data_IF_151176337256
#
_entry.id   IF_151176337256
#
_cell.length_a   1.000
_cell.length_b   1.000
_cell.length_c   1.000
_cell.angle_alpha   90.00
_cell.angle_beta   90.00
_cell.angle_gamma   90.00
#
_symmetry.space_group_name_H-M   'P 1'
#
loop_
_entity.id
_entity.type
_entity.pdbx_description
1 polymer ?
#
# COMPACT_ATOMS: atom_id res chain seq x y z
N UNK A 1 51.06 -26.27 -5.79
CA UNK A 1 50.21 -25.58 -6.73
C UNK A 1 49.41 -26.54 -7.67
N UNK A 2 48.43 -25.51 -8.10
CA UNK A 2 47.38 -26.17 -9.04
C UNK A 2 46.13 -27.26 -7.91
N UNK A 3 45.41 -27.31 -7.97
CA UNK A 3 44.28 -26.57 -8.64
C UNK A 3 42.80 -26.33 -7.52
N UNK A 4 41.85 -25.08 -7.37
CA UNK A 4 41.59 -24.91 -8.59
C UNK A 4 40.14 -24.85 -8.61
N UNK A 5 39.33 -25.25 -7.79
CA UNK A 5 38.04 -25.34 -7.64
C UNK A 5 37.02 -24.37 -7.30
N UNK A 6 37.20 -23.61 -8.52
CA UNK A 6 35.78 -23.18 -9.03
C UNK A 6 34.48 -23.90 -8.81
N UNK A 7 33.98 -23.81 -7.64
CA UNK A 7 32.35 -23.98 -7.53
C UNK A 7 31.36 -23.05 -8.39
N UNK A 8 31.49 -23.35 -9.39
CA UNK A 8 30.46 -23.06 -10.57
C UNK A 8 29.02 -23.28 -9.53
N UNK A 9 28.47 -21.96 -8.73
CA UNK A 9 27.30 -22.77 -8.32
C UNK A 9 25.96 -22.62 -9.04
N UNK A 10 25.15 -23.67 -8.78
CA UNK A 10 24.66 -24.79 -9.06
C UNK A 10 23.44 -23.19 -8.81
N UNK A 11 22.50 -22.66 -9.67
CA UNK A 11 21.44 -21.60 -9.72
C UNK A 11 20.45 -22.39 -9.82
N UNK A 12 19.89 -22.54 -8.85
CA UNK A 12 18.64 -23.11 -8.08
C UNK A 12 17.49 -22.86 -8.92
N UNK A 13 17.09 -23.73 -10.09
CA UNK A 13 15.75 -23.62 -10.39
C UNK A 13 14.59 -23.14 -9.62
N UNK A 14 14.56 -21.31 -9.74
CA UNK A 14 12.88 -21.49 -8.92
C UNK A 14 14.42 -20.25 -7.72
N UNK A 15 15.38 -19.74 -8.01
CA UNK A 15 16.13 -18.90 -6.92
C UNK A 15 15.62 -17.38 -7.93
N UNK A 16 15.14 -16.48 -7.20
CA UNK A 16 15.37 -15.61 -7.66
C UNK A 16 16.52 -14.30 -8.11
N UNK A 17 16.57 -14.08 -9.37
CA UNK A 17 17.78 -13.07 -9.78
C UNK A 17 18.14 -11.80 -9.00
N UNK A 18 19.01 -10.71 -8.81
CA UNK A 18 18.93 -9.92 -8.47
C UNK A 18 18.41 -8.54 -9.37
N UNK A 19 18.06 -8.79 -10.88
CA UNK A 19 17.59 -7.83 -10.87
C UNK A 19 15.72 -7.84 -11.12
N UNK A 20 15.38 -9.05 -10.34
CA UNK A 20 13.97 -9.31 -10.25
C UNK A 20 13.81 -8.58 -8.66
N UNK A 21 14.66 -9.13 -7.89
CA UNK A 21 14.73 -8.00 -6.83
C UNK A 21 14.87 -6.78 -6.31
N UNK A 22 15.99 -6.32 -7.17
CA UNK A 22 15.88 -4.92 -7.38
C UNK A 22 14.23 -4.08 -7.65
N UNK A 23 13.89 -4.52 -8.99
CA UNK A 23 12.52 -4.26 -9.54
C UNK A 23 11.12 -4.41 -8.44
N UNK A 24 11.94 -4.98 -7.83
CA UNK A 24 10.58 -5.23 -6.22
C UNK A 24 10.67 -4.38 -5.28
N UNK A 25 11.95 -3.97 -5.02
CA UNK A 25 12.28 -2.84 -4.26
C UNK A 25 12.16 -1.70 -4.77
N UNK A 26 12.52 -1.37 -6.32
CA UNK A 26 12.04 -0.29 -6.85
C UNK A 26 10.45 -0.01 -6.60
N UNK A 27 9.08 -1.02 -6.79
CA UNK A 27 8.20 -1.16 -6.79
C UNK A 27 7.45 -0.77 -5.81
N UNK A 28 8.41 -1.29 -4.19
CA UNK A 28 7.48 -0.96 -3.23
C UNK A 28 8.13 0.63 -2.49
N UNK A 29 8.65 1.03 -3.39
CA UNK A 29 9.54 1.96 -2.83
C UNK A 29 8.63 3.47 -3.44
N UNK A 30 8.43 3.27 -4.92
CA UNK A 30 6.92 4.08 -5.07
C UNK A 30 5.77 3.33 -4.75
N UNK A 31 5.73 2.83 -4.81
CA UNK A 31 3.68 2.43 -3.95
C UNK A 31 3.81 2.62 -2.96
N UNK A 32 4.63 2.58 -1.82
CA UNK A 32 4.77 3.42 -0.64
C UNK A 32 4.47 4.91 -0.62
N UNK A 33 5.14 5.43 -1.61
CA UNK A 33 5.15 6.70 -1.69
C UNK A 33 3.27 7.39 -2.51
N UNK A 34 3.31 6.54 -3.53
CA UNK A 34 1.79 6.83 -3.90
C UNK A 34 0.11 6.46 -3.32
N UNK A 35 0.90 5.67 -2.15
CA UNK A 35 -0.49 5.08 -0.93
C UNK A 35 -0.73 5.96 -0.11
N UNK A 36 0.68 6.93 0.14
CA UNK A 36 0.73 7.96 1.02
C UNK A 36 0.80 9.58 0.71
N UNK A 37 0.37 9.42 -0.94
CA UNK A 37 -0.25 11.01 -1.53
C UNK A 37 -1.26 11.48 -0.92
N UNK A 38 -2.40 9.84 -1.10
CA UNK A 38 -3.82 10.58 -0.96
C UNK A 38 -4.18 9.25 -0.20
N UNK A 39 -4.69 9.98 1.50
CA UNK A 39 -5.52 9.02 2.65
C UNK A 39 -6.92 8.99 2.24
N UNK A 40 -7.56 7.89 1.49
CA UNK A 40 -9.20 8.43 1.34
C UNK A 40 -9.83 7.94 2.29
N UNK A 41 -8.81 6.84 3.28
CA UNK A 41 -9.56 6.37 4.62
C UNK A 41 -9.56 7.61 5.63
N UNK A 42 -8.69 8.10 5.89
CA UNK A 42 -8.48 9.51 6.66
C UNK A 42 -9.56 10.45 6.30
N UNK A 43 -9.98 10.43 5.01
CA UNK A 43 -10.85 11.50 4.73
C UNK A 43 -12.39 10.99 4.83
N UNK A 44 -12.50 9.70 4.75
CA UNK A 44 -13.91 9.02 5.75
C UNK A 44 -14.07 9.10 6.68
N UNK A 45 -12.54 8.75 7.62
CA UNK A 45 -12.58 9.03 8.89
C UNK A 45 -12.87 10.28 9.76
N UNK A 46 -12.25 11.21 8.99
CA UNK A 46 -12.39 12.74 9.29
C UNK A 46 -13.88 13.24 9.44
N UNK A 47 -14.65 12.80 7.89
CA UNK A 47 -16.23 12.51 8.07
C UNK A 47 -17.34 11.77 8.94
N UNK A 48 -16.39 10.69 9.60
CA UNK A 48 -17.18 10.09 10.30
C UNK A 48 -16.91 10.46 11.67
N UNK A 49 -16.18 11.32 11.95
CA UNK A 49 -15.63 11.86 13.46
C UNK A 49 -16.55 13.26 13.12
N UNK A 50 -16.61 14.45 12.21
CA UNK A 50 -17.34 15.15 12.08
C UNK A 50 -18.89 14.82 12.61
N UNK A 51 -19.25 14.03 12.16
CA UNK A 51 -20.99 13.33 12.39
C UNK A 51 -20.83 12.87 13.69
N UNK A 52 -20.00 12.06 14.37
CA UNK A 52 -20.31 11.65 15.62
C UNK A 52 -20.04 12.89 16.95
N UNK A 53 -19.30 13.72 16.93
CA UNK A 53 -18.78 14.53 17.95
C UNK A 53 -18.82 16.10 16.92
N UNK A 54 -19.10 16.33 16.19
CA UNK A 54 -19.39 17.59 15.47
C UNK A 54 -17.57 18.37 15.14
N UNK A 55 -17.85 19.14 14.13
CA UNK A 55 -16.38 19.67 13.83
C UNK A 55 -15.16 20.13 14.46
N UNK A 56 -15.66 20.18 15.80
CA UNK A 56 -15.02 21.09 16.81
C UNK A 56 -14.24 20.27 17.52
N UNK A 57 -14.21 18.66 17.62
CA UNK A 57 -13.70 17.45 18.15
C UNK A 57 -12.24 17.57 17.93
N UNK A 58 -11.55 18.11 19.12
CA UNK A 58 -9.96 17.49 18.60
C UNK A 58 -10.35 16.26 19.82
N UNK A 59 -9.98 15.02 19.64
CA UNK A 59 -9.31 14.04 19.60
C UNK A 59 -10.36 12.41 20.14
N UNK A 60 -9.69 11.36 20.02
CA UNK A 60 -9.51 10.30 20.01
C UNK A 60 -10.04 9.03 18.81
N UNK A 61 -9.36 9.17 17.75
CA UNK A 61 -9.59 8.30 16.76
C UNK A 61 -10.16 6.79 17.09
N UNK A 62 -11.38 6.28 17.55
CA UNK A 62 -11.74 5.28 17.82
C UNK A 62 -11.42 4.56 16.26
N UNK A 63 -10.44 3.53 15.74
CA UNK A 63 -10.01 2.61 14.52
C UNK A 63 -11.42 2.96 13.93
N UNK A 64 -11.17 2.97 12.86
CA UNK A 64 -12.86 2.79 11.96
C UNK A 64 -12.80 1.58 11.21
N UNK A 65 -13.84 1.05 11.77
CA UNK A 65 -13.71 -0.73 11.10
C UNK A 65 -14.32 -0.70 9.55
N UNK A 66 -12.91 -0.57 8.80
CA UNK A 66 -13.53 -0.76 6.91
C UNK A 66 -13.18 -1.85 6.88
N UNK A 67 -13.24 -3.01 7.40
CA UNK A 67 -13.72 -4.34 7.31
C UNK A 67 -14.98 -4.56 7.34
N UNK A 68 -15.87 -4.13 8.23
CA UNK A 68 -16.62 -4.39 8.23
C UNK A 68 -17.80 -3.28 7.71
N UNK A 69 -17.25 -2.21 7.47
CA UNK A 69 -17.92 -1.37 6.33
C UNK A 69 -17.62 -1.87 4.49
N UNK A 70 -16.47 -2.21 4.74
CA UNK A 70 -16.42 -2.32 2.99
C UNK A 70 -16.95 -3.94 2.53
N UNK A 71 -16.83 -4.83 3.44
CA UNK A 71 -16.85 -6.59 2.93
C UNK A 71 -18.29 -6.82 3.72
N UNK A 72 -18.78 -6.18 4.70
CA UNK A 72 -20.08 -6.78 5.86
C UNK A 72 -21.61 -5.82 5.59
N UNK A 73 -20.86 -4.33 4.95
CA UNK A 73 -21.95 -3.84 4.35
C UNK A 73 -22.93 -3.26 5.95
N UNK A 74 -21.87 -2.69 7.08
CA UNK A 74 -22.24 -2.13 8.68
C UNK A 74 -21.64 -1.17 8.53
N UNK A 75 -22.17 -0.25 9.34
CA UNK A 75 -22.02 1.10 10.18
C UNK A 75 -20.48 1.06 10.44
N UNK A 76 -19.62 2.09 10.04
CA UNK A 76 -18.12 1.72 11.37
C UNK A 76 -18.57 2.43 12.68
N UNK A 77 -19.66 3.71 12.66
CA UNK A 77 -20.33 3.94 13.92
C UNK A 77 -21.11 3.27 14.77
N UNK A 78 -22.35 2.50 14.27
CA UNK A 78 -23.44 1.98 14.90
C UNK A 78 -23.26 0.29 14.37
N UNK A 79 -22.43 -0.28 14.22
CA UNK A 79 -22.65 -1.89 13.22
C UNK A 79 -24.15 -2.12 12.75
N UNK A 80 -25.13 -1.24 12.22
CA UNK A 80 -25.97 -1.24 11.61
C UNK A 80 -25.94 -1.53 10.31
N UNK A 81 -26.69 -1.99 9.41
CA UNK A 81 -26.89 -2.06 8.02
C UNK A 81 -26.59 -0.56 7.27
N UNK A 82 -25.68 -0.41 6.50
CA UNK A 82 -26.01 0.42 5.45
C UNK A 82 -26.37 -0.18 4.35
N UNK A 83 -27.46 0.36 3.48
CA UNK A 83 -27.83 0.75 2.17
C UNK A 83 -27.50 1.86 1.27
N UNK A 84 -27.45 1.36 -0.13
CA UNK A 84 -27.34 2.61 -1.01
C UNK A 84 -28.46 3.02 -1.74
N UNK A 85 -28.59 4.21 -1.32
CA UNK A 85 -29.73 5.36 -2.15
C UNK A 85 -28.66 6.41 -2.84
N UNK A 86 -28.77 6.23 -4.03
CA UNK A 86 -28.87 7.24 -5.01
C UNK A 86 -27.05 6.94 -5.20
N UNK A 87 -26.58 8.71 -5.12
CA UNK A 87 -25.21 8.35 -4.84
C UNK A 87 -24.78 8.23 -3.38
N UNK A 88 -25.16 7.84 -2.19
CA UNK A 88 -24.76 7.95 -0.19
C UNK A 88 -25.36 6.41 -0.28
N UNK A 89 -24.52 6.16 0.76
CA UNK A 89 -24.38 5.04 1.38
C UNK A 89 -24.78 5.88 3.30
N UNK A 90 -26.39 5.28 3.22
CA UNK A 90 -26.87 4.97 4.59
C UNK A 90 -27.31 4.27 5.85
N UNK A 91 -27.15 4.83 6.56
CA UNK A 91 -26.92 3.17 7.83
C UNK A 91 -28.63 3.96 8.26
N UNK A 92 -28.94 2.57 8.49
CA UNK A 92 -30.71 2.41 8.75
C UNK A 92 -31.01 2.88 10.33
N UNK A 93 -30.09 2.53 11.21
CA UNK A 93 -30.06 3.03 12.62
C UNK A 93 -29.00 4.41 13.16
N UNK A 94 -28.23 4.50 12.69
CA UNK A 94 -28.21 5.71 12.94
C UNK A 94 -28.49 7.20 11.91
N UNK A 95 -28.55 6.61 10.92
CA UNK A 95 -29.04 7.74 9.74
C UNK A 95 -27.42 8.39 9.49
N UNK A 96 -26.67 8.14 9.23
CA UNK A 96 -25.30 8.15 8.92
C UNK A 96 -25.50 8.48 6.92
N UNK A 97 -24.92 9.26 6.33
CA UNK A 97 -25.00 9.20 5.36
C UNK A 97 -23.42 9.50 4.82
N UNK A 98 -22.75 8.32 3.86
CA UNK A 98 -21.44 8.43 3.41
C UNK A 98 -21.57 8.47 2.08
N UNK A 99 -20.51 9.79 1.50
CA UNK A 99 -20.59 9.85 -0.12
C UNK A 99 -20.25 8.73 -0.62
N UNK A 100 -20.91 7.73 -1.87
CA UNK A 100 -20.45 6.64 -2.31
C UNK A 100 -19.35 6.56 -2.89
N UNK A 101 -18.97 7.34 -3.97
CA UNK A 101 -17.70 8.03 -4.49
C UNK A 101 -16.35 7.55 -3.41
N UNK A 102 -16.66 8.81 -2.04
CA UNK A 102 -15.59 8.82 -1.45
C UNK A 102 -15.46 7.40 -0.77
N UNK A 103 -16.65 6.28 -0.51
CA UNK A 103 -16.16 5.04 0.41
C UNK A 103 -15.98 4.26 -0.70
N UNK A 104 -16.18 4.43 -2.46
CA UNK A 104 -15.99 3.61 -3.23
C UNK A 104 -14.29 3.73 -3.45
N UNK A 105 -13.64 4.66 -3.37
CA UNK A 105 -12.78 5.23 -3.42
C UNK A 105 -11.30 4.94 -2.26
N UNK A 106 -11.81 4.65 -1.08
CA UNK A 106 -11.46 4.45 0.17
C UNK A 106 -11.45 2.85 0.06
N UNK A 107 -12.23 2.08 -0.34
CA UNK A 107 -12.62 0.27 -0.37
C UNK A 107 -11.28 -0.02 -1.59
N UNK A 108 -11.27 0.57 -2.56
CA UNK A 108 -10.01 0.22 -3.87
C UNK A 108 -8.68 0.63 -3.17
N UNK A 109 -8.55 1.51 -2.51
CA UNK A 109 -7.02 1.99 -2.22
C UNK A 109 -7.05 0.39 -0.78
N UNK A 110 -8.53 0.44 0.26
CA UNK A 110 -7.80 -0.54 1.16
C UNK A 110 -7.43 -2.18 0.41
N UNK A 111 -8.29 -2.30 -0.84
CA UNK A 111 -8.09 -3.44 -1.78
C UNK A 111 -7.08 -3.59 -2.33
N UNK A 112 -6.43 -2.64 -2.73
CA UNK A 112 -5.10 -1.95 -3.66
C UNK A 112 -4.07 -2.64 -2.15
N UNK A 113 -4.05 -1.79 -0.97
CA UNK A 113 -2.99 -1.95 0.25
C UNK A 113 -3.14 -3.74 0.86
N UNK A 114 -3.98 -3.98 0.84
CA UNK A 114 -4.35 -5.44 0.95
C UNK A 114 -3.68 -6.35 -0.31
N UNK A 115 -3.84 -5.92 -0.92
CA UNK A 115 -3.03 -6.89 -2.63
C UNK A 115 -1.53 -6.85 -2.20
N UNK A 116 -1.33 -5.92 -2.45
CA UNK A 116 0.40 -5.27 -1.81
C UNK A 116 0.71 -5.57 -1.19
N UNK A 117 0.15 -5.78 0.27
CA UNK A 117 0.89 -6.50 1.23
C UNK A 117 1.42 -8.13 1.30
N UNK A 118 0.21 -8.82 0.36
CA UNK A 118 -0.19 -10.11 0.38
C UNK A 118 1.28 -10.48 -0.82
N UNK A 119 1.16 -9.31 -2.09
CA UNK A 119 2.46 -9.92 -3.04
C UNK A 119 3.59 -9.50 -2.18
N UNK A 120 4.14 -8.56 -1.53
CA UNK A 120 4.95 -8.05 -0.68
C UNK A 120 5.84 -9.60 0.12
N UNK A 121 4.03 -10.12 0.99
CA UNK A 121 4.69 -10.95 1.56
C UNK A 121 5.44 -12.14 1.15
N UNK A 122 4.79 -12.37 -0.57
CA UNK A 122 5.26 -13.65 -1.00
C UNK A 122 6.60 -13.33 -1.57
N UNK A 123 6.29 -12.14 -2.19
CA UNK A 123 7.86 -11.69 -2.67
C UNK A 123 9.19 -12.46 -1.88
N UNK A 124 8.97 -11.62 -0.60
CA UNK A 124 10.01 -11.39 0.46
C UNK A 124 10.09 -13.24 1.09
N UNK A 125 8.99 -14.09 0.75
CA UNK A 125 9.29 -15.43 1.09
C UNK A 125 9.75 -16.25 -0.16
N UNK A 126 10.24 -15.64 -0.82
CA UNK A 126 10.58 -16.14 -2.35
C UNK A 126 12.00 -15.37 -2.09
N UNK A 127 12.43 -14.16 -1.24
CA UNK A 127 13.81 -13.34 -1.17
C UNK A 127 14.42 -14.33 -0.48
N UNK A 128 13.69 -14.89 0.86
CA UNK A 128 14.07 -15.86 2.22
C UNK A 128 14.93 -16.99 1.20
N UNK A 129 14.16 -17.49 1.01
CA UNK A 129 14.63 -18.68 -0.23
C UNK A 129 15.40 -18.52 -0.79
N UNK A 130 16.06 -17.07 -1.29
CA UNK A 130 16.63 -17.21 -2.81
C UNK A 130 18.21 -17.72 -2.37
N UNK A 131 18.86 -17.21 -1.15
CA UNK A 131 20.43 -17.61 -0.78
C UNK A 131 20.88 -16.06 -0.60
N UNK A 132 20.33 -14.82 -0.78
CA UNK A 132 21.11 -14.35 -0.63
C UNK A 132 21.13 -13.45 0.90
N UNK A 133 22.56 -13.22 1.02
CA UNK A 133 22.67 -12.83 2.30
C UNK A 133 22.23 -11.46 2.58
N UNK A 134 21.55 -11.11 3.84
CA UNK A 134 21.86 -10.02 4.09
C UNK A 134 22.29 -8.50 3.54
N UNK A 135 23.54 -8.78 3.54
CA UNK A 135 24.50 -7.61 2.87
C UNK A 135 23.89 -6.96 1.45
N UNK A 136 24.02 -8.76 0.45
CA UNK A 136 23.73 -8.94 -1.06
C UNK A 136 22.39 -7.66 -0.92
N UNK A 137 21.44 -8.44 -0.18
CA UNK A 137 19.88 -7.73 -0.38
C UNK A 137 19.74 -5.98 -0.07
N UNK A 138 20.50 -5.47 0.98
CA UNK A 138 20.94 -4.62 1.15
C UNK A 138 21.74 -3.52 -0.24
N UNK A 139 22.54 -4.07 -0.80
CA UNK A 139 23.15 -3.48 -1.80
C UNK A 139 21.84 -3.09 -2.83
N UNK A 140 21.29 -4.40 -2.96
CA UNK A 140 20.38 -4.14 -4.27
C UNK A 140 19.28 -3.14 -3.63
N UNK A 141 18.73 -3.22 -2.63
CA UNK A 141 17.86 -2.05 -2.15
C UNK A 141 18.57 -0.89 -2.18
N UNK A 142 19.40 -0.30 -1.82
CA UNK A 142 20.51 0.95 -2.38
C UNK A 142 20.48 1.27 -4.28
N UNK A 143 20.49 0.21 -5.09
CA UNK A 143 20.20 0.05 -5.97
C UNK A 143 19.06 0.76 -6.47
N UNK A 144 18.07 0.08 -5.84
CA UNK A 144 16.33 0.29 -6.26
C UNK A 144 16.66 1.69 -5.88
N UNK A 145 17.18 2.38 -4.61
CA UNK A 145 16.87 3.87 -4.07
C UNK A 145 17.47 4.67 -5.27
N UNK A 146 18.25 4.25 -5.51
CA UNK A 146 19.69 4.78 -6.38
C UNK A 146 18.45 5.39 -7.84
N UNK A 147 18.01 4.12 -8.66
CA UNK A 147 17.26 4.30 -9.30
C UNK A 147 15.98 5.27 -9.72
N UNK A 148 15.38 4.83 -8.43
CA UNK A 148 14.16 6.31 -8.17
C UNK A 148 14.58 7.45 -8.21
N UNK A 149 15.66 7.53 -7.37
CA UNK A 149 16.51 8.99 -7.66
C UNK A 149 17.16 9.42 -8.84
N UNK A 150 17.65 8.86 -9.62
CA UNK A 150 17.86 9.12 -11.06
C UNK A 150 16.79 9.69 -11.70
N UNK A 151 15.37 8.47 -11.54
CA UNK A 151 14.44 8.97 -12.37
C UNK A 151 13.36 10.37 -11.93
N UNK A 152 13.67 10.64 -10.86
CA UNK A 152 13.32 11.96 -10.77
C UNK A 152 13.82 13.00 -10.68
N UNK A 153 15.69 12.96 -10.95
CA UNK A 153 16.05 14.19 -11.24
C UNK A 153 16.17 14.36 -12.62
N UNK A 154 15.85 13.04 -13.72
CA UNK A 154 15.45 13.56 -14.84
C UNK A 154 14.53 14.11 -15.26
N UNK A 155 13.24 14.41 -14.54
CA UNK A 155 11.94 14.56 -14.66
C UNK A 155 12.14 16.40 -14.51
N UNK A 156 13.10 16.92 -13.41
CA UNK A 156 13.48 18.63 -12.98
C UNK A 156 13.98 18.82 -13.87
N UNK A 157 14.81 18.72 -14.97
CA UNK A 157 15.18 19.12 -15.93
C UNK A 157 14.81 19.42 -17.44
N UNK A 158 13.11 19.24 -17.57
CA UNK A 158 12.04 19.48 -18.44
C UNK A 158 11.06 20.03 -18.39
N UNK A 159 10.58 20.98 -16.99
CA UNK A 159 10.05 22.07 -16.86
C UNK A 159 10.96 23.21 -16.89
N UNK A 160 11.89 23.61 -17.45
CA UNK A 160 12.53 25.05 -17.96
C UNK A 160 13.09 24.88 -19.60
N UNK A 161 12.58 24.35 -20.49
CA UNK A 161 12.22 24.85 -21.42
C UNK A 161 10.48 25.27 -22.49
N UNK A 162 10.09 25.85 -21.84
CA UNK A 162 8.88 26.45 -22.65
C UNK A 162 8.78 28.21 -22.33
#
# INVERSE_FOLDING_TARGET
MDEGNQKDGEVKEGSLTEDEIIKFYEECLLEDEEISRVDHKLELSNKLVAYKYGDTSRRANKPVDYNSLFNENKCPLCQGLVSMHDELYTCDSCQLELPLKLVDEARNQHEAEQEYTRQRAEMVGRIDASGYDQGQLTEMYLKAQENIGARDSGRDDQEHEE
#
